data_IF_216870258320
#
_entry.id   IF_216870258320
#
_cell.length_a   1.000
_cell.length_b   1.000
_cell.length_c   1.000
_cell.angle_alpha   90.00
_cell.angle_beta   90.00
_cell.angle_gamma   90.00
#
_symmetry.space_group_name_H-M   'P 1'
#
loop_
_entity.id
_entity.type
_entity.pdbx_description
1 polymer ?
#
# COMPACT_ATOMS: atom_id res chain seq x y z
N UNK A 1 -0.35 39.20 -21.62
CA UNK A 1 -0.73 37.62 -22.30
C UNK A 1 0.07 36.98 -21.65
N UNK A 2 0.02 36.30 -20.52
CA UNK A 2 1.00 35.34 -19.64
C UNK A 2 0.78 33.44 -20.61
N UNK A 3 1.77 33.66 -20.79
CA UNK A 3 2.37 32.25 -21.94
C UNK A 3 2.01 31.23 -19.97
N UNK A 4 0.77 31.12 -20.08
CA UNK A 4 0.74 29.76 -19.29
C UNK A 4 1.76 28.34 -19.99
N UNK A 5 2.86 28.00 -18.95
CA UNK A 5 4.29 27.54 -19.33
C UNK A 5 3.43 25.90 -19.28
N UNK A 6 3.63 25.18 -20.23
CA UNK A 6 3.30 23.71 -20.41
C UNK A 6 4.22 22.59 -19.66
N UNK A 7 5.13 23.12 -19.00
CA UNK A 7 5.78 22.28 -17.95
C UNK A 7 5.55 22.81 -16.67
N UNK A 8 4.35 24.13 -16.63
CA UNK A 8 3.85 24.13 -14.90
C UNK A 8 2.67 22.79 -14.74
N UNK A 9 1.91 22.71 -16.03
CA UNK A 9 0.96 21.69 -15.96
C UNK A 9 1.90 20.24 -15.29
N UNK A 10 2.88 20.11 -16.57
CA UNK A 10 3.52 18.74 -16.07
C UNK A 10 4.21 18.95 -14.78
N UNK A 11 4.16 19.90 -14.46
CA UNK A 11 4.54 20.09 -12.70
C UNK A 11 3.46 19.89 -12.25
N UNK A 12 2.19 20.10 -11.97
CA UNK A 12 1.23 20.27 -11.15
C UNK A 12 0.56 18.49 -11.95
N UNK A 13 0.76 18.00 -12.82
CA UNK A 13 0.29 16.64 -12.90
C UNK A 13 1.20 15.95 -12.44
N UNK A 14 2.31 15.87 -12.48
CA UNK A 14 3.47 14.97 -11.64
C UNK A 14 3.51 15.32 -10.22
N UNK A 15 2.78 16.66 -9.67
CA UNK A 15 2.60 16.82 -8.21
C UNK A 15 1.25 16.11 -7.88
N UNK A 16 -0.02 15.91 -8.84
CA UNK A 16 -0.83 15.44 -8.54
C UNK A 16 -0.39 13.51 -8.46
N UNK A 17 0.10 13.15 -9.66
CA UNK A 17 0.15 11.88 -9.60
C UNK A 17 1.46 11.45 -8.16
N UNK A 18 2.17 12.43 -7.82
CA UNK A 18 2.90 12.37 -6.32
C UNK A 18 2.41 12.23 -5.06
N UNK A 19 1.48 12.95 -5.19
CA UNK A 19 0.00 13.57 -4.18
C UNK A 19 -0.46 12.41 -4.25
N UNK A 20 -0.87 11.25 -5.10
CA UNK A 20 -1.51 10.18 -5.09
C UNK A 20 -3.10 10.34 -4.96
N UNK A 21 -3.47 9.23 -6.06
CA UNK A 21 -5.31 8.93 -5.34
C UNK A 21 -5.03 8.62 -4.09
N UNK A 22 -5.88 9.38 -3.59
CA UNK A 22 -6.45 9.33 -2.16
C UNK A 22 -5.89 7.73 -1.76
N UNK A 23 -5.07 7.70 -0.54
CA UNK A 23 -3.95 6.59 -0.61
C UNK A 23 -5.43 5.41 -0.49
N UNK A 24 -5.89 4.55 -1.24
CA UNK A 24 -7.27 3.93 -0.68
C UNK A 24 -6.60 2.70 0.03
N UNK A 25 -7.08 2.14 1.37
CA UNK A 25 -7.29 1.27 2.13
C UNK A 25 -7.58 -0.05 1.29
N UNK A 26 -6.14 -0.94 0.84
CA UNK A 26 -6.47 -2.02 0.76
C UNK A 26 -7.02 -3.35 0.75
N UNK A 27 -7.34 -3.84 0.13
CA UNK A 27 -8.26 -5.25 0.38
C UNK A 27 -7.02 -6.14 0.67
N UNK A 28 -7.69 -7.54 1.43
CA UNK A 28 -6.98 -8.46 1.08
C UNK A 28 -6.85 -9.01 -0.31
N UNK A 29 -7.79 -9.03 -1.02
CA UNK A 29 -7.06 -8.97 -2.82
C UNK A 29 -6.20 -8.19 -3.32
N UNK A 30 -6.11 -7.14 -2.63
CA UNK A 30 -5.22 -6.19 -3.50
C UNK A 30 -3.73 -6.42 -2.41
N UNK A 31 -3.71 -7.36 -2.04
CA UNK A 31 -2.86 -7.83 -1.20
C UNK A 31 -2.44 -8.94 -1.55
N UNK A 32 -3.24 -9.82 -2.11
CA UNK A 32 -2.96 -10.96 -3.04
C UNK A 32 -2.27 -10.72 -4.29
N UNK A 33 -2.69 -9.82 -5.05
CA UNK A 33 -2.22 -9.25 -6.24
C UNK A 33 -0.41 -8.65 -6.18
N UNK A 34 -0.42 -7.60 -4.98
CA UNK A 34 0.56 -7.16 -5.00
C UNK A 34 1.58 -8.15 -4.55
N UNK A 35 1.96 -9.07 -3.28
CA UNK A 35 2.48 -10.09 -3.32
C UNK A 35 2.86 -11.33 -4.03
N UNK A 36 1.70 -11.16 -4.78
CA UNK A 36 1.64 -12.53 -6.04
C UNK A 36 1.46 -13.49 -5.20
N UNK A 37 0.56 -13.65 -4.30
CA UNK A 37 0.24 -15.44 -3.24
C UNK A 37 -0.95 -15.50 -3.91
N UNK A 38 -0.90 -16.91 -3.44
CA UNK A 38 -2.00 -18.08 -4.18
C UNK A 38 -3.62 -17.68 -4.15
N UNK A 39 -3.51 -16.70 -2.91
CA UNK A 39 -5.28 -17.23 -2.48
C UNK A 39 -4.98 -15.87 -1.04
N UNK A 40 -6.40 -15.40 -1.35
CA UNK A 40 -6.92 -14.17 -0.09
C UNK A 40 -7.13 -15.21 1.31
N UNK A 41 -7.04 -16.64 1.36
CA UNK A 41 -6.90 -16.87 2.50
C UNK A 41 -5.44 -16.78 3.36
N UNK A 42 -4.55 -17.13 2.45
CA UNK A 42 -3.01 -16.69 3.34
C UNK A 42 -3.03 -15.31 3.75
N UNK A 43 -3.66 -14.36 3.44
CA UNK A 43 -3.93 -13.36 3.88
C UNK A 43 -4.79 -13.31 5.41
N UNK A 44 -5.58 -14.05 5.36
CA UNK A 44 -6.27 -13.96 7.00
C UNK A 44 -5.64 -14.96 7.47
N UNK A 45 -4.69 -15.86 7.31
CA UNK A 45 -3.92 -16.55 8.06
C UNK A 45 -2.79 -16.24 8.58
N UNK A 46 -1.71 -14.95 7.84
CA UNK A 46 -1.36 -14.02 8.37
C UNK A 46 -2.05 -13.33 9.55
N UNK A 47 -3.45 -12.55 9.41
CA UNK A 47 -3.79 -12.03 10.62
C UNK A 47 -3.80 -12.75 11.75
N UNK A 48 -4.46 -14.40 11.45
CA UNK A 48 -4.83 -15.25 13.09
C UNK A 48 -3.38 -15.42 12.95
N UNK A 49 -2.46 -15.96 12.40
CA UNK A 49 -0.89 -15.96 12.79
C UNK A 49 -0.38 -14.55 13.58
N UNK A 50 -0.72 -13.52 12.91
CA UNK A 50 -0.15 -12.15 13.59
C UNK A 50 1.71 -12.28 12.82
N UNK A 51 1.22 -12.48 11.76
CA UNK A 51 2.85 -12.37 10.92
C UNK A 51 3.05 -11.57 9.64
N UNK A 52 2.06 -10.99 9.81
CA UNK A 52 2.05 -9.79 8.11
C UNK A 52 1.53 -8.32 8.99
N UNK A 53 1.11 -7.59 7.72
CA UNK A 53 1.63 -6.46 8.05
C UNK A 53 0.24 -5.67 8.63
N UNK A 54 -0.11 -4.76 9.73
CA UNK A 54 -1.11 -4.66 10.48
C UNK A 54 -2.46 -4.00 9.36
N UNK A 55 -3.24 -4.66 9.93
CA UNK A 55 -4.83 -4.60 9.30
C UNK A 55 -6.12 -4.20 10.52
N UNK A 56 -6.65 -3.19 9.68
CA UNK A 56 -7.80 -3.19 10.80
C UNK A 56 -8.94 -3.37 10.32
N UNK A 57 -10.47 -3.34 10.82
CA UNK A 57 -11.88 -3.72 10.79
C UNK A 57 -12.10 -2.59 10.13
N UNK A 58 -13.07 -2.83 9.25
CA UNK A 58 -14.31 -1.64 8.82
C UNK A 58 -15.50 -2.45 8.60
N UNK A 59 -16.06 -2.44 9.57
CA UNK A 59 -17.15 -3.20 9.87
C UNK A 59 -16.57 -4.80 9.74
N UNK A 60 -17.61 -5.68 8.49
CA UNK A 60 -16.85 -7.39 8.23
C UNK A 60 -15.90 -7.14 7.58
N UNK A 61 -15.20 -6.30 6.57
CA UNK A 61 -14.36 -6.14 5.92
C UNK A 61 -13.04 -5.55 6.40
N UNK A 62 -12.11 -6.35 5.99
CA UNK A 62 -10.47 -5.82 6.25
C UNK A 62 -9.97 -5.32 5.55
N UNK A 63 -9.45 -4.22 6.46
CA UNK A 63 -8.63 -2.93 5.22
C UNK A 63 -6.80 -2.99 5.80
N UNK A 64 -6.09 -2.19 4.92
CA UNK A 64 -5.05 -2.56 5.27
C UNK A 64 -4.11 -0.57 4.77
N UNK A 65 -3.82 -0.10 5.80
CA UNK A 65 -3.17 1.09 5.20
C UNK A 65 -1.78 0.90 4.12
N UNK A 66 -1.85 1.51 3.06
CA UNK A 66 -0.14 1.23 2.21
C UNK A 66 0.77 1.36 2.55
N UNK A 67 0.37 2.36 3.81
CA UNK A 67 1.93 2.95 4.25
C UNK A 67 2.39 1.81 5.43
N UNK A 68 1.32 1.53 5.90
CA UNK A 68 1.64 0.30 7.19
C UNK A 68 1.92 -0.94 6.42
N UNK A 69 1.56 -1.36 5.57
CA UNK A 69 2.37 -2.46 4.85
C UNK A 69 3.77 -2.43 3.85
N UNK A 70 3.66 -0.93 3.79
CA UNK A 70 5.23 -0.41 3.16
C UNK A 70 6.15 -0.81 4.39
N UNK A 71 5.70 0.06 5.39
CA UNK A 71 6.38 -0.17 6.90
C UNK A 71 7.15 -1.73 7.19
N UNK A 72 5.71 -2.69 7.12
CA UNK A 72 5.95 -3.69 7.77
C UNK A 72 7.51 -4.78 6.62
N UNK A 73 6.95 -4.06 5.20
CA UNK A 73 7.55 -5.00 4.47
C UNK A 73 9.59 -4.26 4.62
N UNK A 74 9.72 -3.47 5.26
CA UNK A 74 11.19 -2.46 5.07
C UNK A 74 11.33 -2.98 6.76
N UNK A 75 10.58 -3.36 7.89
CA UNK A 75 10.66 -3.81 8.29
C UNK A 75 11.03 -5.57 8.72
N UNK A 76 10.31 -6.15 7.93
CA UNK A 76 10.74 -7.78 7.36
C UNK A 76 12.29 -7.93 7.17
N UNK A 77 12.64 -6.92 5.51
CA UNK A 77 13.73 -7.02 5.07
C UNK A 77 15.26 -6.68 5.82
N UNK A 78 14.87 -5.55 6.81
CA UNK A 78 15.95 -5.34 7.90
C UNK A 78 16.40 -6.02 8.70
N UNK A 79 15.18 -7.27 9.19
CA UNK A 79 15.16 -8.51 9.85
C UNK A 79 16.23 -9.48 9.29
N UNK A 80 15.89 -9.61 7.96
CA UNK A 80 16.97 -10.38 6.92
C UNK A 80 18.26 -9.93 6.81
N UNK A 81 18.57 -8.69 6.56
CA UNK A 81 19.87 -8.50 6.51
C UNK A 81 20.94 -8.15 7.71
N UNK A 82 20.19 -8.53 8.32
CA UNK A 82 20.65 -8.36 10.23
C UNK A 82 21.41 -9.82 10.84
N UNK A 83 20.21 -10.79 9.99
CA UNK A 83 20.63 -12.03 10.17
C UNK A 83 21.81 -12.97 9.59
#
# INVERSE_FOLDING_TARGET
>A
MATEDPTDLLGVLLALLRGGVPDRYLTPEDLVTMFSLPSVETVYQWRRKRIGPPGFRVGRYLRFNPAAVRAWEAERTALEDAA
#
